data_IF_381595181735
#
_entry.id   IF_381595181735
#
_cell.length_a   1.000
_cell.length_b   1.000
_cell.length_c   1.000
_cell.angle_alpha   90.00
_cell.angle_beta   90.00
_cell.angle_gamma   90.00
#
_symmetry.space_group_name_H-M   'P 1'
#
loop_
_entity.id
_entity.type
_entity.pdbx_description
1 polymer ?
#
# COMPACT_ATOMS: atom_id res chain seq x y z
N UNK A 1 35.34 14.81 -63.36
CA UNK A 1 35.33 13.47 -63.83
C UNK A 1 34.89 11.94 -62.64
N UNK A 2 33.90 11.51 -62.37
CA UNK A 2 32.38 11.48 -62.93
C UNK A 2 30.96 11.37 -61.86
N UNK A 3 30.51 11.80 -61.62
CA UNK A 3 28.77 12.24 -61.61
C UNK A 3 28.59 10.22 -62.14
N UNK A 4 28.71 9.11 -61.50
CA UNK A 4 27.74 8.33 -61.75
C UNK A 4 27.70 7.74 -60.53
N UNK A 5 26.67 7.83 -59.12
CA UNK A 5 25.18 7.45 -59.74
C UNK A 5 24.47 7.71 -58.52
N UNK A 6 23.63 8.82 -58.70
CA UNK A 6 22.53 9.23 -58.22
C UNK A 6 20.86 9.34 -59.12
N UNK A 7 20.23 8.22 -59.34
CA UNK A 7 19.15 7.95 -59.79
C UNK A 7 18.31 6.45 -59.36
N UNK A 8 17.04 6.59 -58.55
CA UNK A 8 15.90 5.93 -58.91
C UNK A 8 16.70 4.66 -58.06
N UNK A 9 15.95 4.52 -56.68
CA UNK A 9 15.34 3.75 -56.48
C UNK A 9 13.88 3.67 -55.37
N UNK A 10 12.80 3.62 -56.09
CA UNK A 10 11.59 3.87 -55.35
C UNK A 10 11.36 4.21 -53.91
N UNK A 11 10.27 5.04 -53.62
CA UNK A 11 9.15 4.84 -52.15
C UNK A 11 8.64 3.45 -51.95
N UNK A 12 8.72 2.95 -51.02
CA UNK A 12 7.88 1.81 -50.63
C UNK A 12 7.39 2.88 -49.52
N UNK A 13 6.44 2.56 -48.80
CA UNK A 13 5.94 2.96 -47.78
C UNK A 13 6.27 1.76 -46.98
N UNK A 14 6.89 2.27 -45.52
CA UNK A 14 6.99 1.08 -44.53
C UNK A 14 5.35 1.47 -43.51
N UNK A 15 3.99 0.51 -43.66
CA UNK A 15 3.50 0.37 -43.21
C UNK A 15 3.95 0.22 -41.76
N UNK A 16 4.14 1.21 -40.67
CA UNK A 16 4.28 1.12 -39.26
C UNK A 16 2.89 0.20 -38.67
N UNK A 17 2.86 -1.09 -38.74
CA UNK A 17 2.16 -2.33 -38.07
C UNK A 17 2.60 -1.87 -36.91
N UNK A 18 2.45 -0.96 -36.10
CA UNK A 18 2.76 -0.82 -34.60
C UNK A 18 1.36 -1.13 -34.09
N UNK A 19 1.30 -2.71 -33.75
CA UNK A 19 0.16 -3.19 -33.08
C UNK A 19 0.08 -2.19 -31.81
N UNK A 20 -0.93 -1.23 -31.34
CA UNK A 20 -1.62 -0.11 -30.99
C UNK A 20 -1.59 -1.55 -28.74
N UNK A 21 -0.64 -1.41 -28.86
CA UNK A 21 -0.34 -1.91 -26.89
C UNK A 21 -1.29 -0.98 -26.60
N UNK A 22 -2.41 -1.64 -26.30
CA UNK A 22 -3.94 -0.77 -25.87
C UNK A 22 -3.77 0.05 -24.54
N UNK A 23 -2.95 0.98 -25.05
CA UNK A 23 -3.04 2.29 -24.02
C UNK A 23 -4.41 2.12 -23.35
N UNK A 24 -4.43 1.75 -21.63
CA UNK A 24 -5.44 1.40 -20.49
C UNK A 24 -5.72 3.09 -20.38
N UNK A 25 -6.70 3.57 -20.98
CA UNK A 25 -7.78 4.38 -20.92
C UNK A 25 -8.65 4.09 -19.99
N UNK A 26 -8.45 4.44 -18.35
CA UNK A 26 -9.45 4.17 -17.80
C UNK A 26 -9.26 5.96 -17.22
N UNK A 27 -9.18 7.04 -17.39
CA UNK A 27 -9.75 7.83 -16.84
C UNK A 27 -11.05 7.33 -15.91
N UNK A 28 -11.02 7.59 -14.58
CA UNK A 28 -11.87 7.65 -13.51
C UNK A 28 -11.60 8.40 -12.57
N UNK A 29 -12.24 9.57 -12.60
CA UNK A 29 -12.27 10.85 -12.03
C UNK A 29 -11.69 10.38 -10.55
N UNK A 30 -10.56 11.21 -9.60
CA UNK A 30 -10.63 11.68 -8.49
C UNK A 30 -11.32 10.74 -7.19
N UNK A 31 -10.76 9.55 -7.03
CA UNK A 31 -10.99 8.81 -5.79
C UNK A 31 -9.83 8.30 -5.10
N UNK A 32 -9.66 8.80 -3.96
CA UNK A 32 -8.14 8.52 -3.36
C UNK A 32 -8.30 7.03 -2.88
N UNK A 33 -7.92 6.23 -3.57
CA UNK A 33 -8.04 4.44 -3.31
C UNK A 33 -7.13 4.44 -2.58
N UNK A 34 -7.63 3.82 -0.95
CA UNK A 34 -6.83 3.25 -0.08
C UNK A 34 -6.95 1.64 -0.46
N UNK A 35 -5.63 1.72 -1.39
CA UNK A 35 -5.58 0.20 -1.85
C UNK A 35 -5.48 -1.37 -0.56
N UNK A 36 -4.69 -0.73 0.76
CA UNK A 36 -4.55 -1.75 1.90
C UNK A 36 -4.56 -1.23 2.93
N UNK A 37 -4.49 -2.34 4.05
CA UNK A 37 -4.38 -1.51 5.15
C UNK A 37 -3.59 -2.85 6.04
N UNK A 38 -2.47 -2.54 7.04
CA UNK A 38 -2.01 -3.57 7.62
C UNK A 38 -1.54 -2.77 9.22
N UNK A 39 -1.69 -3.57 9.98
CA UNK A 39 -1.23 -3.43 11.67
C UNK A 39 0.14 -4.40 12.00
N UNK A 40 0.94 -4.38 12.63
CA UNK A 40 1.96 -5.50 12.98
C UNK A 40 2.23 -5.07 14.56
N UNK A 41 2.41 -6.15 15.46
CA UNK A 41 2.77 -6.00 16.56
C UNK A 41 4.12 -5.65 16.91
N UNK A 42 4.02 -5.33 18.48
CA UNK A 42 5.55 -5.32 18.70
C UNK A 42 6.37 -6.52 18.40
N UNK A 43 5.83 -7.60 18.30
CA UNK A 43 6.09 -8.95 17.86
C UNK A 43 6.73 -8.95 16.26
N UNK A 44 6.40 -8.17 15.84
CA UNK A 44 6.73 -7.94 14.04
C UNK A 44 5.96 -8.79 13.15
N UNK A 45 4.61 -9.58 14.10
CA UNK A 45 3.89 -9.96 13.83
C UNK A 45 2.62 -9.20 12.82
N UNK A 46 2.31 -9.97 11.97
CA UNK A 46 1.16 -8.74 10.95
C UNK A 46 -0.19 -9.34 11.88
N UNK A 47 -0.89 -8.49 12.56
CA UNK A 47 -1.78 -8.78 13.47
C UNK A 47 -3.43 -8.47 12.65
N UNK A 48 -3.30 -7.79 11.67
CA UNK A 48 -4.57 -7.59 10.76
C UNK A 48 -4.14 -7.13 9.69
N UNK A 49 -4.87 -7.29 8.64
CA UNK A 49 -5.02 -7.16 6.98
C UNK A 49 -6.12 -6.94 6.24
N UNK A 50 -6.44 -5.90 5.67
CA UNK A 50 -7.35 -5.54 4.95
C UNK A 50 -6.99 -5.17 3.36
N UNK A 51 -7.46 -5.42 2.82
CA UNK A 51 -7.59 -4.70 1.18
C UNK A 51 -8.91 -4.74 0.37
N UNK A 52 -8.90 -3.36 -0.07
CA UNK A 52 -10.03 -3.13 -1.00
C UNK A 52 -9.90 -2.64 -2.59
N UNK A 53 -8.42 -3.21 -2.91
CA UNK A 53 -9.04 -3.73 -4.08
C UNK A 53 -9.51 -4.86 -4.73
N UNK A 54 -10.07 -4.75 -5.66
CA UNK A 54 -11.29 -5.92 -6.60
C UNK A 54 -9.60 -7.09 -6.42
N UNK A 55 -10.43 -8.54 -6.58
CA UNK A 55 -9.41 -9.60 -6.81
C UNK A 55 -8.96 -9.32 -7.88
N UNK A 56 -7.92 -9.58 -8.32
CA UNK A 56 -7.34 -9.26 -9.72
C UNK A 56 -7.64 -11.14 -10.58
N UNK A 57 -8.46 -11.44 -11.79
CA UNK A 57 -8.42 -12.53 -11.89
C UNK A 57 -7.24 -13.16 -12.67
N UNK A 58 -5.95 -12.37 -12.65
CA UNK A 58 -5.57 -12.96 -13.24
C UNK A 58 -4.05 -13.26 -12.36
N UNK A 59 -4.56 -13.12 -10.87
CA UNK A 59 -3.61 -13.50 -9.31
C UNK A 59 -4.50 -14.89 -8.84
N UNK A 60 -3.86 -15.98 -8.97
CA UNK A 60 -4.61 -17.35 -8.40
C UNK A 60 -5.02 -16.73 -7.04
N UNK A 61 -6.19 -16.80 -6.88
CA UNK A 61 -7.38 -16.60 -5.43
C UNK A 61 -6.16 -16.42 -4.42
N UNK A 62 -6.38 -15.52 -3.10
CA UNK A 62 -5.39 -15.47 -2.65
C UNK A 62 -5.52 -16.59 -1.31
N UNK A 63 -4.77 -17.48 -1.68
CA UNK A 63 -4.35 -18.21 -0.66
C UNK A 63 -3.91 -17.31 0.56
N UNK A 64 -4.61 -17.75 2.10
CA UNK A 64 -3.74 -17.16 3.14
C UNK A 64 -2.60 -17.29 3.46
N UNK A 65 -1.94 -17.60 2.34
CA UNK A 65 -0.20 -17.78 2.37
C UNK A 65 0.20 -16.62 1.70
N UNK A 66 -0.46 -16.03 0.26
CA UNK A 66 -0.30 -14.63 -0.11
C UNK A 66 -0.32 -13.03 0.77
N UNK A 67 -1.69 -13.10 1.47
CA UNK A 67 -0.98 -12.35 2.19
C UNK A 67 -0.46 -12.02 3.67
N UNK A 68 0.19 -13.07 3.96
CA UNK A 68 0.99 -13.16 4.86
C UNK A 68 2.23 -13.02 4.25
N UNK A 69 2.51 -13.33 3.11
CA UNK A 69 3.76 -13.17 2.18
C UNK A 69 4.13 -11.82 2.12
N UNK A 70 3.34 -10.85 1.62
CA UNK A 70 2.84 -9.64 1.24
C UNK A 70 3.46 -9.16 2.42
N UNK A 71 2.62 -9.59 3.60
CA UNK A 71 2.78 -8.24 4.88
C UNK A 71 4.29 -8.62 5.64
N UNK A 72 5.03 -10.12 5.13
CA UNK A 72 6.24 -9.99 5.74
C UNK A 72 7.30 -9.44 5.25
N UNK A 73 6.84 -8.90 3.77
CA UNK A 73 7.66 -8.69 2.79
C UNK A 73 7.62 -6.82 3.06
N UNK A 74 6.27 -6.36 3.70
CA UNK A 74 6.18 -5.00 3.29
C UNK A 74 6.97 -4.48 4.69
N UNK A 75 6.73 -5.67 5.82
CA UNK A 75 7.41 -5.65 6.80
C UNK A 75 8.84 -5.40 7.11
N UNK A 76 9.30 -6.07 6.40
CA UNK A 76 11.28 -6.00 5.76
C UNK A 76 11.21 -4.59 5.36
N UNK A 77 10.36 -4.30 4.19
CA UNK A 77 10.65 -2.89 3.63
C UNK A 77 10.31 -1.70 4.56
N UNK A 78 9.80 -2.23 5.34
CA UNK A 78 9.77 -1.15 6.36
C UNK A 78 10.73 -0.75 7.35
N UNK A 79 10.50 -1.86 7.79
CA UNK A 79 11.74 -2.20 8.88
C UNK A 79 13.55 -1.84 8.15
N UNK A 80 13.68 -2.13 7.50
CA UNK A 80 15.08 -1.17 6.57
C UNK A 80 15.00 -0.01 6.47
N UNK A 81 14.14 0.68 5.83
CA UNK A 81 13.37 1.61 5.39
C UNK A 81 14.23 2.68 7.18
N UNK A 82 12.98 2.12 7.87
CA UNK A 82 13.48 3.07 9.04
C UNK A 82 14.64 3.28 9.56
N UNK A 83 15.36 1.61 9.75
CA UNK A 83 16.99 1.74 9.91
C UNK A 83 17.56 2.98 9.08
N UNK A 84 17.19 2.80 8.33
CA UNK A 84 17.96 3.58 7.15
C UNK A 84 18.18 4.91 7.41
N UNK A 85 16.85 5.80 7.53
CA UNK A 85 16.63 6.89 8.12
C UNK A 85 17.01 7.15 9.48
N UNK A 86 17.05 6.57 10.54
CA UNK A 86 17.59 6.83 11.99
C UNK A 86 18.98 6.95 11.58
N UNK A 87 19.70 5.97 10.90
CA UNK A 87 21.43 5.82 10.77
C UNK A 87 21.63 7.55 10.02
N UNK A 88 20.98 7.67 8.94
CA UNK A 88 21.14 9.10 8.07
C UNK A 88 20.75 9.98 8.70
N UNK A 89 19.44 10.29 9.45
CA UNK A 89 18.68 11.65 9.59
C UNK A 89 18.98 11.97 11.07
N UNK A 90 19.69 10.53 11.96
CA UNK A 90 19.59 10.95 13.61
C UNK A 90 18.37 10.47 14.26
N UNK A 91 18.77 10.47 15.49
CA UNK A 91 17.80 9.76 16.41
C UNK A 91 16.38 10.91 16.59
N UNK A 92 16.72 11.72 15.91
CA UNK A 92 15.08 12.58 16.27
C UNK A 92 14.44 12.57 14.76
N UNK A 93 15.03 11.74 13.35
CA UNK A 93 14.28 11.85 12.28
C UNK A 93 13.39 10.19 12.32
N UNK A 94 11.98 10.36 12.14
CA UNK A 94 11.56 8.80 12.01
C UNK A 94 10.99 8.88 10.36
N UNK A 95 10.87 7.41 9.94
CA UNK A 95 10.42 7.04 9.21
C UNK A 95 8.77 7.06 8.48
N UNK A 96 8.10 7.81 7.87
CA UNK A 96 6.67 8.26 7.98
C UNK A 96 6.17 7.72 6.29
N UNK A 97 6.88 8.03 5.06
CA UNK A 97 5.84 7.48 3.82
C UNK A 97 7.10 7.17 2.99
N UNK A 98 7.11 6.10 1.68
CA UNK A 98 7.96 6.02 0.63
C UNK A 98 6.89 6.07 -0.27
N UNK A 99 7.45 6.95 -1.61
CA UNK A 99 6.28 6.97 -2.81
C UNK A 99 7.05 6.24 -4.15
N UNK A 100 6.18 5.03 -4.75
CA UNK A 100 7.04 4.13 -5.78
C UNK A 100 6.21 5.49 -7.73
N UNK A 101 6.21 4.59 -8.37
CA UNK A 101 5.63 5.11 -9.76
C UNK A 101 4.29 4.64 -9.76
N UNK A 102 3.44 4.05 -8.93
CA UNK A 102 2.46 3.22 -8.67
C UNK A 102 1.76 3.30 -8.01
N UNK A 103 1.99 3.60 -6.20
CA UNK A 103 1.68 3.31 -5.07
C UNK A 103 2.36 4.28 -4.35
N UNK A 104 1.93 4.91 -3.19
CA UNK A 104 2.27 5.19 -1.83
C UNK A 104 2.28 4.63 -0.31
N UNK A 105 3.08 4.56 0.34
CA UNK A 105 3.22 3.76 1.47
C UNK A 105 3.40 4.91 2.99
N UNK A 106 2.12 4.55 3.58
CA UNK A 106 2.32 5.52 4.76
C UNK A 106 2.31 4.84 5.96
N UNK A 107 3.49 5.38 7.04
CA UNK A 107 3.82 4.56 8.60
C UNK A 107 3.48 5.59 9.30
N UNK A 108 3.26 4.66 10.14
CA UNK A 108 2.88 5.50 11.62
C UNK A 108 2.71 4.54 13.17
N UNK A 109 4.11 4.64 13.85
CA UNK A 109 4.33 4.05 15.03
C UNK A 109 3.95 4.45 16.37
N UNK A 110 3.36 3.82 17.07
CA UNK A 110 2.80 4.45 18.69
C UNK A 110 4.14 3.81 19.13
N UNK A 111 3.67 4.79 20.38
CA UNK A 111 5.08 4.50 21.99
C UNK A 111 5.05 3.13 22.01
N UNK A 112 3.74 2.20 22.27
CA UNK A 112 3.59 0.93 22.48
C UNK A 112 3.80 -0.12 21.17
N UNK A 113 4.74 0.48 20.36
CA UNK A 113 5.59 -0.58 19.36
C UNK A 113 4.43 -0.96 18.28
N UNK A 114 3.20 -0.44 18.09
CA UNK A 114 2.09 -0.72 17.14
C UNK A 114 2.54 -0.08 15.78
N UNK A 115 2.15 -0.89 14.76
CA UNK A 115 2.87 -0.54 13.53
C UNK A 115 1.38 -0.32 12.73
N UNK A 116 1.29 0.97 12.03
CA UNK A 116 0.20 1.03 11.26
C UNK A 116 0.52 1.44 9.49
N UNK A 117 0.28 0.75 8.71
CA UNK A 117 0.45 0.46 7.42
C UNK A 117 -0.11 0.81 6.40
N UNK A 118 -0.21 2.05 5.80
CA UNK A 118 -1.55 2.16 4.30
C UNK A 118 -0.84 1.79 3.30
N UNK A 119 -1.60 1.72 2.52
CA UNK A 119 -0.79 1.44 0.88
C UNK A 119 -2.25 2.51 0.25
N UNK A 120 -1.97 3.54 -0.53
CA UNK A 120 -2.59 4.16 -1.61
C UNK A 120 -2.41 4.53 -2.62
N UNK A 121 -2.78 5.64 -3.80
CA UNK A 121 -2.40 6.31 -4.77
C UNK A 121 -1.70 7.09 -4.54
N UNK A 122 -0.41 7.36 -5.58
CA UNK A 122 0.74 7.89 -5.44
C UNK A 122 0.25 9.89 -5.38
N UNK A 123 -0.89 10.76 -5.54
CA UNK A 123 -1.46 11.18 -6.00
C UNK A 123 -2.00 11.51 -4.44
N UNK A 124 -1.94 10.42 -3.20
CA UNK A 124 -2.57 10.52 -1.90
C UNK A 124 -1.43 11.77 -1.17
N UNK A 125 -2.22 12.61 -0.23
CA UNK A 125 -1.24 12.90 0.90
C UNK A 125 -0.54 12.31 1.60
N UNK A 126 0.25 12.94 2.44
CA UNK A 126 0.40 12.05 3.59
C UNK A 126 -0.59 11.59 4.79
N UNK A 127 -1.08 10.45 4.81
CA UNK A 127 -1.83 9.89 5.28
C UNK A 127 -1.43 9.51 7.19
N UNK A 128 -0.77 10.21 7.87
CA UNK A 128 -0.12 10.50 8.96
C UNK A 128 -1.45 10.49 10.18
N UNK A 129 -2.07 11.59 9.53
CA UNK A 129 -3.09 12.07 10.59
C UNK A 129 -3.98 11.16 10.75
N UNK A 130 -4.41 10.65 9.61
CA UNK A 130 -5.31 9.56 9.23
C UNK A 130 -5.66 8.15 9.79
N UNK A 131 -3.73 7.54 10.19
CA UNK A 131 -3.43 6.41 10.42
C UNK A 131 -3.88 6.89 12.24
N UNK A 132 -3.21 7.93 12.40
CA UNK A 132 -3.05 8.43 13.83
C UNK A 132 -5.01 8.29 14.49
N UNK A 133 -5.91 8.52 13.41
CA UNK A 133 -7.09 8.95 13.39
C UNK A 133 -7.74 7.43 14.35
N UNK A 134 -7.31 6.65 13.18
CA UNK A 134 -7.30 4.97 13.47
C UNK A 134 -6.74 4.55 14.72
N UNK A 135 -5.59 4.73 15.10
CA UNK A 135 -5.29 4.31 16.45
C UNK A 135 -6.08 4.81 17.86
N UNK A 136 -6.68 5.85 17.50
CA UNK A 136 -7.12 6.75 18.61
C UNK A 136 -8.54 6.22 18.72
N UNK A 137 -9.77 6.52 17.63
CA UNK A 137 -10.73 6.52 17.42
C UNK A 137 -11.07 4.76 17.35
N UNK A 138 -10.91 3.78 16.67
CA UNK A 138 -11.06 2.91 16.19
C UNK A 138 -9.98 1.31 16.79
N UNK A 139 -8.74 1.43 16.95
CA UNK A 139 -7.62 0.86 17.48
C UNK A 139 -8.02 0.84 18.96
N UNK A 140 -7.92 1.92 19.35
CA UNK A 140 -8.43 1.96 21.42
C UNK A 140 -9.62 1.97 21.70
N UNK A 141 -10.61 2.25 21.16
CA UNK A 141 -12.14 2.26 21.21
C UNK A 141 -12.49 0.56 21.22
N UNK A 142 -12.08 -0.11 20.71
CA UNK A 142 -12.58 -1.28 19.94
C UNK A 142 -11.80 -2.35 19.97
N UNK A 143 -10.52 -2.37 19.79
CA UNK A 143 -9.82 -3.37 20.39
C UNK A 143 -9.34 -3.14 22.09
N UNK A 144 -8.76 -1.98 22.44
CA UNK A 144 -8.05 -2.25 23.33
C UNK A 144 -8.95 -2.39 24.70
N UNK A 145 -9.88 -1.18 24.89
CA UNK A 145 -11.35 -1.24 25.17
C UNK A 145 -12.09 -2.60 25.49
N UNK A 146 -11.87 -3.45 24.56
CA UNK A 146 -12.66 -4.34 24.85
C UNK A 146 -12.25 -5.51 26.16
N UNK A 147 -12.61 -6.00 26.78
CA UNK A 147 -12.64 -6.60 28.29
C UNK A 147 -12.26 -8.00 27.79
N UNK A 148 -12.95 -8.62 26.20
CA UNK A 148 -12.75 -9.71 25.92
C UNK A 148 -11.50 -10.00 24.76
N UNK A 149 -11.30 -9.05 24.74
CA UNK A 149 -9.90 -9.17 23.58
C UNK A 149 -8.52 -9.92 24.16
N UNK A 150 -8.04 -10.79 24.10
CA UNK A 150 -6.89 -11.05 24.64
C UNK A 150 -5.99 -9.67 24.64
N UNK A 151 -4.75 -9.28 25.70
CA UNK A 151 -3.77 -8.31 25.83
C UNK A 151 -2.94 -8.56 24.64
N UNK A 152 -2.46 -9.53 24.19
CA UNK A 152 -1.60 -10.26 23.56
C UNK A 152 -2.22 -10.76 22.04
N UNK A 153 -2.45 -9.76 21.15
CA UNK A 153 -3.06 -10.38 19.97
C UNK A 153 -1.96 -11.58 18.94
N UNK A 154 -1.83 -12.09 19.81
CA UNK A 154 -1.01 -13.48 18.77
C UNK A 154 -1.69 -13.67 17.62
N UNK A 155 -1.12 -13.84 16.56
CA UNK A 155 -1.78 -14.72 15.21
C UNK A 155 -3.86 -13.38 15.24
N UNK A 156 -3.19 -12.43 15.51
CA UNK A 156 -4.74 -11.83 15.28
C UNK A 156 -5.69 -11.84 16.05
N UNK A 157 -5.79 -12.64 17.09
CA UNK A 157 -6.90 -13.23 18.24
C UNK A 157 -7.09 -11.89 18.60
N UNK A 158 -8.59 -11.51 18.59
CA UNK A 158 -9.63 -10.80 19.21
C UNK A 158 -9.58 -8.95 18.35
N UNK A 159 -8.41 -8.96 17.16
CA UNK A 159 -8.46 -7.89 16.54
C UNK A 159 -9.69 -7.87 15.72
N UNK A 160 -10.20 -8.87 14.99
CA UNK A 160 -11.31 -9.05 13.82
C UNK A 160 -12.27 -8.95 14.58
N UNK A 161 -12.55 -7.76 15.66
CA UNK A 161 -13.83 -7.51 16.16
C UNK A 161 -14.52 -6.73 14.88
N UNK A 162 -16.03 -6.64 14.72
CA UNK A 162 -17.14 -6.70 13.43
C UNK A 162 -17.28 -4.88 13.68
N UNK A 163 -17.16 -4.15 15.22
CA UNK A 163 -17.28 -2.65 15.26
C UNK A 163 -16.02 -2.54 14.77
N UNK A 164 -14.95 -2.95 14.52
CA UNK A 164 -13.43 -2.07 14.34
C UNK A 164 -13.51 -2.26 12.63
N UNK A 165 -13.54 -3.35 12.04
CA UNK A 165 -13.28 -3.82 10.78
C UNK A 165 -15.30 -3.12 10.22
N UNK A 166 -16.27 -2.54 10.62
CA UNK A 166 -17.19 -1.89 10.15
C UNK A 166 -16.64 -0.38 10.12
N UNK A 167 -16.32 0.03 11.02
CA UNK A 167 -15.87 1.00 11.57
C UNK A 167 -14.78 1.52 10.73
N UNK A 168 -13.81 0.89 10.56
CA UNK A 168 -12.50 0.99 9.59
C UNK A 168 -13.03 0.89 8.28
N UNK A 169 -13.92 0.62 7.56
CA UNK A 169 -14.42 0.61 6.32
C UNK A 169 -14.81 1.92 6.11
N UNK A 170 -15.89 1.79 6.98
CA UNK A 170 -16.72 3.27 6.99
C UNK A 170 -15.70 4.56 6.92
N UNK A 171 -14.53 4.61 8.14
CA UNK A 171 -13.51 5.49 7.99
C UNK A 171 -12.88 5.79 6.74
N UNK A 172 -12.89 4.68 5.84
CA UNK A 172 -11.75 4.38 4.94
C UNK A 172 -12.28 5.16 3.31
N UNK A 173 -13.90 4.51 3.66
CA UNK A 173 -14.63 5.29 2.39
C UNK A 173 -14.98 6.24 2.67
N UNK A 174 -15.18 7.13 3.84
CA UNK A 174 -14.89 8.32 3.64
C UNK A 174 -13.95 8.93 3.43
N UNK A 175 -12.57 8.88 2.91
CA UNK A 175 -11.44 9.59 2.43
C UNK A 175 -11.46 9.25 0.96
N UNK A 176 -12.29 7.91 0.02
CA UNK A 176 -12.16 8.15 -1.19
C UNK A 176 -13.05 9.28 -1.74
#
# INVERSE_FOLDING_TARGET
>A
MIDLIRTSISTFPITNNAASRPEITTAAAAAMPVYSFYIFDRHTECIYSRSWLPPDPSRPTPRATTSSDDAKLIFGTVFSLRNMVRKLGGDDDAFISYRTGQYKLHYYETPANLRFVMITDTGSMSMRNVLHQIYINLWVEYVVKNPLAPVEHKGGAGVRNELFELGLDQFVRSLM
#
